data_IF_086506151222
#
_entry.id   IF_086506151222
#
_cell.length_a   1.000
_cell.length_b   1.000
_cell.length_c   1.000
_cell.angle_alpha   90.00
_cell.angle_beta   90.00
_cell.angle_gamma   90.00
#
_symmetry.space_group_name_H-M   'P 1'
#
loop_
_entity.id
_entity.type
_entity.pdbx_description
1 polymer ?
#
# COMPACT_ATOMS: atom_id res chain seq x y z
N UNK A 1 -26.25 -22.63 22.60
CA UNK A 1 -25.01 -21.86 22.40
C UNK A 1 -23.94 -22.00 21.47
N UNK A 2 -23.37 -21.69 20.26
CA UNK A 2 -22.46 -22.91 19.64
C UNK A 2 -20.97 -21.79 20.43
N UNK A 3 -20.38 -22.89 20.58
CA UNK A 3 -18.77 -22.24 21.24
C UNK A 3 -18.27 -21.36 20.77
N UNK A 4 -17.55 -19.97 20.87
CA UNK A 4 -17.11 -19.25 20.26
C UNK A 4 -15.47 -20.49 19.05
N UNK A 5 -15.41 -21.22 19.22
CA UNK A 5 -14.31 -22.15 18.85
C UNK A 5 -15.03 -23.11 17.83
N UNK A 6 -16.11 -23.33 17.93
CA UNK A 6 -16.92 -23.92 16.58
C UNK A 6 -17.19 -23.43 15.79
N UNK A 7 -17.36 -21.78 15.45
CA UNK A 7 -17.79 -21.14 14.88
C UNK A 7 -15.81 -20.46 14.09
N UNK A 8 -15.21 -20.35 14.77
CA UNK A 8 -13.73 -20.11 14.39
C UNK A 8 -12.95 -21.67 13.68
N UNK A 9 -13.39 -22.87 13.87
CA UNK A 9 -13.04 -23.71 13.32
C UNK A 9 -13.66 -24.16 11.71
N UNK A 10 -15.34 -23.36 11.97
CA UNK A 10 -15.95 -23.49 10.60
C UNK A 10 -15.50 -22.75 9.48
N UNK A 11 -14.85 -21.75 10.27
CA UNK A 11 -14.60 -20.62 9.11
C UNK A 11 -12.99 -20.61 8.80
N UNK A 12 -12.34 -21.19 10.03
CA UNK A 12 -10.72 -21.89 9.11
C UNK A 12 -10.97 -22.65 8.15
N UNK A 13 -12.06 -23.99 8.28
CA UNK A 13 -12.02 -24.64 7.17
C UNK A 13 -12.65 -24.45 5.97
N UNK A 14 -13.41 -23.26 6.07
CA UNK A 14 -13.74 -22.95 4.83
C UNK A 14 -12.70 -21.55 4.33
N UNK A 15 -12.47 -20.80 4.82
CA UNK A 15 -11.35 -19.89 4.55
C UNK A 15 -9.74 -20.15 4.05
N UNK A 16 -9.04 -21.42 4.57
CA UNK A 16 -7.41 -21.73 4.40
C UNK A 16 -7.69 -22.12 2.65
N UNK A 17 -8.24 -22.46 1.87
CA UNK A 17 -7.96 -22.37 0.19
C UNK A 17 -7.25 -20.89 -0.02
N UNK A 18 -8.44 -20.16 0.38
CA UNK A 18 -8.41 -18.69 -0.12
C UNK A 18 -7.04 -17.92 1.00
N UNK A 19 -6.87 -18.22 1.62
CA UNK A 19 -5.91 -17.52 3.15
C UNK A 19 -4.37 -18.26 2.20
N UNK A 20 -4.30 -19.69 1.74
CA UNK A 20 -3.27 -20.15 1.01
C UNK A 20 -2.98 -19.78 -0.12
N UNK A 21 -3.67 -19.69 -0.70
CA UNK A 21 -3.56 -18.38 -2.22
C UNK A 21 -3.07 -17.11 -1.94
N UNK A 22 -3.69 -15.97 -1.54
CA UNK A 22 -3.71 -15.29 -0.65
C UNK A 22 -1.98 -15.00 -0.03
N UNK A 23 -1.50 -16.23 0.56
CA UNK A 23 -0.50 -16.16 1.07
C UNK A 23 0.67 -16.56 0.14
N UNK A 24 0.31 -17.35 -0.71
CA UNK A 24 1.32 -17.76 -1.43
C UNK A 24 1.45 -16.39 -3.11
N UNK A 25 0.33 -15.54 -2.95
CA UNK A 25 0.49 -14.92 -4.11
C UNK A 25 1.37 -13.64 -3.34
N UNK A 26 1.55 -12.91 -1.83
CA UNK A 26 2.45 -12.20 -1.35
C UNK A 26 3.35 -12.89 -0.95
N UNK A 27 3.91 -14.01 -0.76
CA UNK A 27 5.21 -14.53 -0.47
C UNK A 27 6.16 -14.84 -2.22
N UNK A 28 5.10 -14.60 -2.91
CA UNK A 28 5.45 -15.00 -4.46
C UNK A 28 6.11 -13.66 -4.85
N UNK A 29 5.12 -12.30 -4.94
CA UNK A 29 4.94 -10.97 -4.93
C UNK A 29 6.49 -10.70 -4.01
N UNK A 30 6.28 -10.82 -2.85
CA UNK A 30 7.47 -10.31 -2.15
C UNK A 30 9.39 -10.84 -2.53
N UNK A 31 9.07 -12.30 -2.95
CA UNK A 31 10.30 -13.03 -3.38
C UNK A 31 10.70 -12.51 -4.55
N UNK A 32 9.71 -11.92 -5.63
CA UNK A 32 9.60 -11.66 -7.05
C UNK A 32 10.82 -10.30 -7.03
N UNK A 33 10.28 -9.34 -5.63
CA UNK A 33 10.92 -7.99 -4.96
C UNK A 33 12.28 -8.20 -4.62
N UNK A 34 12.34 -8.87 -4.02
CA UNK A 34 13.88 -9.07 -3.20
C UNK A 34 14.94 -9.75 -4.16
N UNK A 35 14.55 -10.16 -5.36
CA UNK A 35 15.35 -10.62 -6.24
C UNK A 35 15.47 -10.25 -6.99
N UNK A 36 14.31 -9.01 -7.25
CA UNK A 36 14.61 -8.08 -8.46
C UNK A 36 16.13 -7.00 -7.83
N UNK A 37 16.57 -6.91 -8.44
CA UNK A 37 18.21 -6.27 -8.22
C UNK A 37 18.26 -4.78 -8.22
N UNK A 38 16.72 -4.17 -8.91
CA UNK A 38 16.88 -2.82 -9.57
C UNK A 38 16.00 -2.07 -8.24
N UNK A 39 15.80 -2.63 -7.11
CA UNK A 39 15.35 -1.73 -5.95
C UNK A 39 16.19 -1.95 -4.97
N UNK A 40 16.80 -0.81 -4.56
CA UNK A 40 17.87 -0.80 -3.59
C UNK A 40 17.08 -1.12 -2.37
N UNK A 41 16.20 0.16 -1.99
CA UNK A 41 14.97 -0.43 -0.47
C UNK A 41 14.02 -1.42 -0.71
N UNK A 42 13.71 -2.91 -0.76
CA UNK A 42 12.39 -3.01 -0.71
C UNK A 42 11.51 -3.51 0.29
N UNK A 43 12.12 -2.59 1.56
CA UNK A 43 11.34 -2.99 2.81
C UNK A 43 9.99 -2.07 2.56
N UNK A 44 9.43 -1.07 2.29
CA UNK A 44 8.32 -0.33 1.71
C UNK A 44 7.78 -0.80 1.06
N UNK A 45 7.85 -2.27 -0.05
CA UNK A 45 7.38 -3.06 -0.80
C UNK A 45 6.69 -3.84 -0.27
N UNK A 46 7.43 -4.84 0.43
CA UNK A 46 6.34 -5.57 1.49
C UNK A 46 6.12 -5.20 2.24
N UNK A 47 5.90 -3.90 3.15
CA UNK A 47 5.29 -3.08 3.74
C UNK A 47 3.39 -3.00 3.45
N UNK A 48 3.71 -2.69 1.34
CA UNK A 48 2.77 -2.69 0.65
C UNK A 48 1.96 -3.57 -0.13
N UNK A 49 2.61 -4.93 -0.07
CA UNK A 49 1.95 -6.38 -0.23
C UNK A 49 1.18 -6.58 0.75
N UNK A 50 1.72 -6.71 1.92
CA UNK A 50 0.95 -6.73 3.14
C UNK A 50 -0.36 -5.91 3.69
N UNK A 51 -0.17 -4.74 3.63
CA UNK A 51 -1.36 -3.73 3.67
C UNK A 51 -2.53 -3.58 2.46
N UNK A 52 -1.84 -4.34 1.69
CA UNK A 52 -2.93 -4.02 0.43
C UNK A 52 -3.68 -5.30 0.53
N UNK A 53 -2.93 -6.33 0.63
CA UNK A 53 -3.97 -8.01 1.28
C UNK A 53 -4.71 -7.87 2.40
N UNK A 54 -4.33 -7.33 3.73
CA UNK A 54 -5.55 -6.66 4.53
C UNK A 54 -6.27 -6.27 4.28
N UNK A 55 -6.16 -4.76 3.33
CA UNK A 55 -7.46 -3.99 3.08
C UNK A 55 -8.06 -4.54 2.13
N UNK A 56 -7.59 -5.72 1.42
CA UNK A 56 -8.65 -6.43 0.38
C UNK A 56 -9.40 -7.97 1.03
N UNK A 57 -8.80 -8.41 2.59
CA UNK A 57 -9.40 -8.89 3.22
C UNK A 57 -10.54 -8.32 3.55
N UNK A 58 -10.25 -7.46 4.81
CA UNK A 58 -10.96 -6.53 4.64
C UNK A 58 -12.32 -6.16 4.18
N UNK A 59 -11.87 -5.74 3.19
CA UNK A 59 -12.68 -5.43 2.11
C UNK A 59 -14.11 -6.40 1.55
N UNK A 60 -13.69 -7.94 1.03
CA UNK A 60 -14.18 -9.22 1.43
C UNK A 60 -15.04 -9.23 2.54
N UNK A 61 -14.61 -8.88 3.91
CA UNK A 61 -15.72 -9.15 4.84
C UNK A 61 -16.53 -7.55 5.01
N UNK A 62 -16.16 -6.61 4.01
CA UNK A 62 -17.63 -5.79 4.26
C UNK A 62 -18.34 -5.47 3.03
N UNK A 63 -19.56 -5.35 3.37
CA UNK A 63 -21.20 -5.90 2.03
C UNK A 63 -20.79 -4.95 1.20
N UNK A 64 -19.84 -4.48 0.89
CA UNK A 64 -20.02 -3.47 -0.15
C UNK A 64 -19.71 -3.96 -1.78
N UNK A 65 -20.86 -3.84 -2.65
CA UNK A 65 -20.88 -3.71 -4.01
C UNK A 65 -20.01 -3.89 -4.73
N UNK A 66 -19.60 -4.76 -5.96
CA UNK A 66 -17.92 -4.88 -5.93
C UNK A 66 -17.02 -3.34 -7.09
N UNK A 67 -18.17 -2.65 -7.60
CA UNK A 67 -17.80 -1.50 -8.07
C UNK A 67 -17.48 -0.52 -7.18
N UNK A 68 -17.81 -0.29 -5.78
CA UNK A 68 -17.27 0.40 -4.69
C UNK A 68 -16.74 0.15 -3.49
N UNK A 69 -16.14 -0.83 -4.04
CA UNK A 69 -15.10 -2.00 -3.17
C UNK A 69 -13.66 -1.27 -3.94
N UNK A 70 -13.35 -1.84 -5.45
CA UNK A 70 -12.80 -1.40 -6.49
C UNK A 70 -12.52 0.32 -6.15
N UNK A 71 -13.42 1.10 -6.02
CA UNK A 71 -13.14 2.42 -6.00
C UNK A 71 -12.45 2.91 -4.64
N UNK A 72 -12.85 1.90 -3.77
CA UNK A 72 -11.83 2.56 -2.04
C UNK A 72 -10.51 1.78 -2.22
N UNK A 73 -10.32 -0.06 -2.57
CA UNK A 73 -9.11 -0.07 -2.82
C UNK A 73 -8.46 1.02 -4.03
N UNK A 74 -8.59 1.86 -4.70
CA UNK A 74 -8.28 2.23 -5.43
C UNK A 74 -7.43 3.53 -4.70
N UNK A 75 -8.63 4.15 -4.23
CA UNK A 75 -8.00 5.20 -3.34
C UNK A 75 -7.08 5.08 -2.58
N UNK A 76 -6.95 3.91 -1.55
CA UNK A 76 -6.02 3.33 -0.82
C UNK A 76 -4.91 3.00 -1.53
N UNK A 77 -5.30 2.41 -2.26
CA UNK A 77 -3.54 2.09 -3.04
C UNK A 77 -2.64 3.69 -3.64
N UNK A 78 -3.52 4.64 -3.89
CA UNK A 78 -2.81 5.88 -4.14
C UNK A 78 -2.57 6.30 -2.85
N UNK A 79 -3.13 6.44 -1.75
CA UNK A 79 -2.48 7.03 -0.44
C UNK A 79 -1.65 6.35 0.00
N UNK A 80 -1.56 4.94 0.26
CA UNK A 80 -1.00 4.30 0.84
C UNK A 80 0.56 4.51 -0.28
N UNK A 81 0.83 4.31 -1.79
CA UNK A 81 1.40 4.23 -2.47
C UNK A 81 2.22 5.74 -2.26
N UNK A 82 1.37 7.00 -2.06
CA UNK A 82 2.02 8.08 -1.60
C UNK A 82 2.41 8.56 -0.79
N UNK A 83 2.18 8.00 0.49
CA UNK A 83 2.29 7.70 2.08
C UNK A 83 4.20 6.94 1.90
N UNK A 84 4.30 6.12 1.19
CA UNK A 84 5.53 5.65 1.08
C UNK A 84 6.64 6.17 0.18
N UNK A 85 6.11 6.92 -0.44
CA UNK A 85 6.90 7.71 -1.64
C UNK A 85 7.36 9.34 -0.82
N UNK A 86 6.57 9.60 -0.66
CA UNK A 86 6.60 11.36 -0.09
C UNK A 86 6.75 11.22 1.67
N UNK A 87 6.56 10.20 2.17
CA UNK A 87 6.31 10.05 3.62
C UNK A 87 5.17 11.20 4.46
N UNK A 88 4.25 11.37 3.52
CA UNK A 88 3.94 12.74 3.42
C UNK A 88 2.79 13.08 5.36
N UNK A 89 2.98 11.46 5.51
CA UNK A 89 1.96 11.52 7.24
C UNK A 89 3.36 11.53 7.96
N UNK A 90 4.20 11.94 8.87
CA UNK A 90 4.89 11.96 9.95
C UNK A 90 4.69 10.89 10.60
N UNK A 91 6.11 10.07 11.10
CA UNK A 91 6.06 8.61 11.47
C UNK A 91 5.74 8.66 12.78
N UNK A 92 4.41 7.81 13.54
CA UNK A 92 3.42 7.89 14.64
C UNK A 92 4.59 8.06 16.08
N UNK A 93 5.41 7.36 15.99
CA UNK A 93 6.81 8.05 17.01
C UNK A 93 6.99 9.65 16.92
N UNK A 94 6.89 10.21 15.89
CA UNK A 94 7.41 11.86 15.91
C UNK A 94 5.74 12.96 16.49
N UNK A 95 4.97 12.20 16.48
CA UNK A 95 3.59 12.80 17.05
C UNK A 95 3.55 12.73 18.23
N UNK A 96 4.39 12.36 19.24
CA UNK A 96 4.17 12.50 20.32
C UNK A 96 5.08 13.94 21.00
N UNK A 97 5.63 14.40 19.71
CA UNK A 97 6.61 15.38 20.30
C UNK A 97 6.44 16.63 19.70
N UNK A 98 5.83 16.80 18.71
CA UNK A 98 5.34 17.48 17.71
C UNK A 98 4.13 18.68 18.08
N UNK A 99 4.10 19.21 17.80
CA UNK A 99 2.52 20.37 18.19
C UNK A 99 1.78 20.09 16.66
N UNK A 100 0.70 20.16 16.84
CA UNK A 100 -0.32 20.33 15.96
C UNK A 100 0.02 21.08 14.41
N UNK A 101 0.26 22.20 14.77
CA UNK A 101 1.03 23.35 13.91
C UNK A 101 2.10 22.75 12.99
N UNK A 102 3.08 22.52 13.91
CA UNK A 102 4.42 22.19 13.17
C UNK A 102 3.96 20.57 12.67
N UNK A 103 3.31 19.42 13.15
CA UNK A 103 2.55 18.45 12.36
C UNK A 103 1.90 19.09 10.96
N UNK A 104 1.32 20.10 11.07
CA UNK A 104 0.25 20.16 9.84
C UNK A 104 1.23 20.92 8.93
N UNK A 105 2.11 21.69 9.12
CA UNK A 105 3.16 22.78 8.55
C UNK A 105 4.40 21.12 7.51
N UNK A 106 4.37 20.16 8.65
CA UNK A 106 5.39 19.18 8.17
C UNK A 106 4.70 18.17 7.00
N UNK A 107 3.83 17.71 7.25
CA UNK A 107 2.63 17.13 6.29
C UNK A 107 2.40 17.88 5.09
N UNK A 108 2.08 19.29 4.99
CA UNK A 108 2.33 20.52 3.98
C UNK A 108 3.62 20.62 3.27
N UNK A 109 4.49 20.88 3.72
CA UNK A 109 6.01 20.80 3.03
C UNK A 109 6.11 19.42 2.13
N UNK A 110 5.78 18.03 3.23
CA UNK A 110 5.88 17.24 2.30
C UNK A 110 5.14 16.47 1.09
N UNK A 111 3.90 16.84 1.23
CA UNK A 111 2.89 16.69 0.38
C UNK A 111 3.51 18.03 -0.83
N UNK A 112 4.02 18.93 -0.52
CA UNK A 112 4.23 19.58 -1.80
C UNK A 112 5.34 19.32 -1.95
N UNK A 113 6.58 18.61 -1.63
CA UNK A 113 8.05 17.87 -2.11
C UNK A 113 7.51 16.31 -3.15
N UNK A 114 6.20 16.03 -2.39
CA UNK A 114 5.63 14.92 -3.28
C UNK A 114 4.80 15.48 -4.75
N UNK A 115 4.33 16.27 -4.39
CA UNK A 115 3.48 17.12 -5.89
C UNK A 115 4.58 17.98 -6.93
N UNK A 116 5.61 18.38 -5.96
CA UNK A 116 6.98 18.27 -7.14
C UNK A 116 7.49 16.99 -7.68
N UNK A 117 7.86 16.17 -7.04
CA UNK A 117 8.45 14.81 -7.82
C UNK A 117 7.19 14.07 -8.59
N UNK A 118 5.75 14.26 -8.78
CA UNK A 118 5.01 13.95 -9.02
C UNK A 118 4.85 14.78 -10.86
N UNK A 119 5.05 16.21 -10.55
CA UNK A 119 5.44 17.08 -11.95
C UNK A 119 6.66 16.69 -12.40
N UNK A 120 7.73 16.44 -12.00
CA UNK A 120 9.05 15.75 -12.35
C UNK A 120 8.51 14.23 -12.91
N UNK A 121 8.00 13.91 -12.66
CA UNK A 121 7.83 12.41 -13.05
C UNK A 121 6.72 12.62 -14.53
N UNK A 122 5.76 13.30 -14.71
CA UNK A 122 5.33 14.04 -15.60
C UNK A 122 5.92 14.73 -17.09
N UNK A 123 6.28 15.65 -16.78
CA UNK A 123 7.75 16.20 -17.27
C UNK A 123 8.68 15.16 -18.07
N UNK A 124 9.00 14.23 -17.25
CA UNK A 124 10.13 13.25 -17.75
C UNK A 124 9.59 12.07 -18.53
N UNK A 125 8.20 11.83 -18.80
CA UNK A 125 7.33 10.99 -19.44
C UNK A 125 7.23 11.84 -20.54
N UNK A 126 6.72 13.07 -20.45
CA UNK A 126 6.42 13.43 -22.00
C UNK A 126 8.02 13.89 -22.86
N UNK A 127 8.83 14.15 -21.79
CA UNK A 127 10.22 14.35 -22.76
C UNK A 127 10.63 12.75 -22.86
N UNK A 128 9.97 11.76 -22.99
CA UNK A 128 10.71 10.15 -23.08
C UNK A 128 12.04 9.77 -22.29
N UNK A 129 12.00 10.14 -20.69
CA UNK A 129 13.30 10.28 -20.64
C UNK A 129 13.18 9.07 -19.43
N UNK A 130 14.27 8.42 -19.44
CA UNK A 130 14.02 7.20 -18.16
C UNK A 130 13.89 7.75 -16.85
N UNK A 131 13.18 7.48 -16.27
CA UNK A 131 12.92 7.81 -14.57
C UNK A 131 13.76 6.56 -13.83
N UNK A 132 14.74 7.46 -13.20
CA UNK A 132 15.42 6.34 -12.56
C UNK A 132 15.15 6.31 -10.95
N UNK A 133 13.83 7.12 -10.79
CA UNK A 133 13.46 7.16 -9.48
C UNK A 133 12.56 6.25 -9.02
N UNK A 134 12.95 5.38 -8.42
CA UNK A 134 12.21 4.39 -7.21
C UNK A 134 10.89 4.67 -6.68
N UNK A 135 10.82 5.83 -6.18
CA UNK A 135 9.38 6.80 -6.18
C UNK A 135 8.26 6.18 -6.66
N UNK A 136 8.36 6.30 -8.32
CA UNK A 136 7.50 6.06 -9.41
C UNK A 136 7.07 4.61 -9.31
N UNK A 137 8.59 3.84 -9.54
CA UNK A 137 7.88 2.21 -9.17
C UNK A 137 7.39 2.00 -8.24
N UNK A 138 7.22 2.60 -7.32
CA UNK A 138 6.70 1.70 -5.84
C UNK A 138 5.33 2.74 -5.89
N UNK A 139 4.83 3.07 -6.61
CA UNK A 139 3.41 4.00 -6.82
C UNK A 139 3.11 3.02 -7.57
N UNK A 140 3.60 2.81 -8.46
CA UNK A 140 3.01 2.30 -9.80
C UNK A 140 2.85 0.28 -9.26
N UNK A 141 3.40 0.23 -8.58
CA UNK A 141 3.76 -1.02 -8.17
C UNK A 141 2.48 -1.46 -6.80
N UNK A 142 2.47 -0.29 -6.34
CA UNK A 142 1.29 -0.06 -5.21
C UNK A 142 -0.07 -0.16 -5.91
N UNK A 143 -0.07 0.39 -7.13
CA UNK A 143 -1.33 0.53 -7.37
C UNK A 143 -1.99 -1.19 -8.08
N UNK A 144 -1.04 -1.55 -9.02
CA UNK A 144 -1.32 -2.66 -9.35
C UNK A 144 -1.49 -3.76 -8.83
N UNK A 145 -0.95 -3.34 -7.64
CA UNK A 145 -0.84 -5.07 -6.53
C UNK A 145 -2.12 -5.38 -5.83
N UNK A 146 -2.97 -4.01 -6.09
CA UNK A 146 -3.99 -3.43 -4.89
C UNK A 146 -5.53 -3.47 -6.11
N UNK A 147 -5.31 -3.42 -7.09
CA UNK A 147 -6.25 -3.63 -8.35
C UNK A 147 -6.47 -4.86 -9.49
#
# INVERSE_FOLDING_TARGET
MSTLGEKLYAWSIKTWPDLFLLGGLVLSLSFSVEKASWVVNAGPIHGGIFLGALTGALLVATRWKGWQAGVYAWILSLLAGAQWVGEILPRSWDMGSMSLLQWAEGVRLRGLVFGLRLAGWISAIQQGEKIQDTGLFLLLFSIVSWN
#
